data_IF_856073419020
#
_entry.id   IF_856073419020
#
_cell.length_a   1.000
_cell.length_b   1.000
_cell.length_c   1.000
_cell.angle_alpha   90.00
_cell.angle_beta   90.00
_cell.angle_gamma   90.00
#
_symmetry.space_group_name_H-M   'P 1'
#
loop_
_entity.id
_entity.type
_entity.pdbx_description
1 polymer ?
#
# COMPACT_ATOMS: atom_id res chain seq x y z
N UNK A 1 11.29 -16.39 -11.86
CA UNK A 1 10.57 -15.10 -12.19
C UNK A 1 10.31 -13.97 -10.82
N UNK A 2 10.04 -12.90 -10.57
CA UNK A 2 9.81 -12.21 -9.80
C UNK A 2 8.62 -11.61 -9.84
N UNK A 3 7.75 -11.92 -8.52
CA UNK A 3 6.39 -11.02 -8.49
C UNK A 3 6.37 -10.17 -7.63
N UNK A 4 5.79 -8.61 -7.80
CA UNK A 4 5.92 -7.77 -6.72
C UNK A 4 3.92 -7.08 -6.76
N UNK A 5 3.78 -6.93 -5.93
CA UNK A 5 2.35 -5.79 -5.62
C UNK A 5 3.03 -4.55 -5.62
N UNK A 6 2.03 -3.93 -5.98
CA UNK A 6 2.27 -2.46 -6.18
C UNK A 6 0.55 -1.43 -5.87
N UNK A 7 0.68 -0.24 -5.49
CA UNK A 7 -0.63 0.59 -5.21
C UNK A 7 -0.11 2.10 -5.30
N UNK A 8 -1.14 2.96 -6.14
CA UNK A 8 -0.80 4.49 -5.47
C UNK A 8 -2.02 4.87 -4.27
N UNK A 9 -2.53 3.96 -3.39
CA UNK A 9 -3.70 4.30 -2.90
C UNK A 9 -4.76 5.24 -3.40
N UNK A 10 -5.45 4.67 -4.62
CA UNK A 10 -6.68 5.15 -4.31
C UNK A 10 -7.51 5.46 -3.18
N UNK A 11 -8.71 6.66 -3.15
CA UNK A 11 -8.93 6.50 -2.36
C UNK A 11 -10.64 7.41 -2.87
N UNK A 12 -11.27 6.16 -2.96
CA UNK A 12 -12.78 6.10 -3.64
C UNK A 12 -13.82 5.30 -3.30
N UNK A 13 -15.03 5.41 -2.86
CA UNK A 13 -15.82 3.95 -2.35
C UNK A 13 -15.62 2.94 -3.14
N UNK A 14 -15.76 1.87 -2.15
CA UNK A 14 -15.28 0.37 -2.96
C UNK A 14 -16.48 0.42 -3.75
N UNK A 15 -16.32 -0.12 -4.93
CA UNK A 15 -17.09 -0.48 -6.09
C UNK A 15 -18.66 -1.52 -5.68
N UNK A 16 -18.50 -2.65 -4.59
CA UNK A 16 -19.38 -3.24 -4.38
C UNK A 16 -20.55 -2.58 -3.42
N UNK A 17 -20.55 -1.57 -2.70
CA UNK A 17 -21.14 -1.24 -1.27
C UNK A 17 -21.37 0.33 -1.01
N UNK A 18 -20.64 0.56 -1.98
CA UNK A 18 -20.83 1.87 -2.07
C UNK A 18 -20.00 2.79 -0.90
N UNK A 19 -19.33 1.86 0.18
CA UNK A 19 -18.97 2.49 1.85
C UNK A 19 -17.76 3.34 0.91
N UNK A 20 -17.27 4.50 1.70
CA UNK A 20 -16.13 5.39 1.63
C UNK A 20 -15.38 4.65 3.07
N UNK A 21 -14.16 4.37 3.27
CA UNK A 21 -13.25 3.71 4.63
C UNK A 21 -13.26 5.25 5.11
N UNK A 22 -13.30 5.76 6.04
CA UNK A 22 -11.74 6.55 6.53
C UNK A 22 -10.37 6.70 6.30
N UNK A 23 -9.88 7.61 6.07
CA UNK A 23 -8.13 7.65 5.42
C UNK A 23 -7.18 6.98 6.32
N UNK A 24 -7.59 6.93 7.35
CA UNK A 24 -7.01 5.98 8.12
C UNK A 24 -7.10 4.54 7.99
N UNK A 25 -8.82 3.70 7.98
CA UNK A 25 -8.81 2.71 7.91
C UNK A 25 -8.09 2.45 6.19
N UNK A 26 -8.02 3.36 5.17
CA UNK A 26 -7.55 2.81 3.99
C UNK A 26 -6.00 2.72 4.23
N UNK A 27 -5.19 3.63 4.75
CA UNK A 27 -4.01 3.55 5.20
C UNK A 27 -3.76 2.32 5.95
N UNK A 28 -3.95 1.82 6.98
CA UNK A 28 -4.11 0.61 7.79
C UNK A 28 -4.04 -0.19 6.48
N UNK A 29 -5.20 -0.52 5.82
CA UNK A 29 -5.28 -1.67 4.62
C UNK A 29 -4.28 -1.79 3.49
N UNK A 30 -3.51 -0.36 3.33
CA UNK A 30 -2.03 -0.72 2.79
C UNK A 30 -1.11 -0.94 3.34
N UNK A 31 -0.72 -1.32 4.75
CA UNK A 31 -0.14 -1.93 5.41
C UNK A 31 -0.43 -3.39 5.77
N UNK A 32 -1.85 -3.77 6.16
CA UNK A 32 -2.16 -5.38 6.06
C UNK A 32 -2.02 -5.88 4.72
N UNK A 33 -1.88 -5.07 3.30
CA UNK A 33 -2.05 -6.07 2.01
C UNK A 33 -0.51 -6.19 1.70
N UNK A 34 0.42 -5.44 2.49
CA UNK A 34 1.69 -5.09 2.03
C UNK A 34 2.90 -6.86 2.89
N UNK A 35 1.91 -6.34 4.29
CA UNK A 35 2.09 -7.66 5.43
C UNK A 35 1.30 -8.80 4.70
N UNK A 36 0.28 -9.09 4.01
CA UNK A 36 -0.16 -10.43 3.48
C UNK A 36 0.95 -10.56 2.40
N UNK A 37 1.66 -9.87 1.74
CA UNK A 37 2.34 -9.75 0.46
C UNK A 37 3.61 -10.59 0.66
N UNK A 38 3.82 -10.10 2.00
CA UNK A 38 5.22 -11.21 2.73
C UNK A 38 4.67 -12.21 2.85
N UNK A 39 3.73 -12.49 3.87
CA UNK A 39 2.90 -13.74 4.22
C UNK A 39 2.44 -14.49 2.53
N UNK A 40 2.24 -14.52 1.68
CA UNK A 40 2.18 -14.77 0.12
C UNK A 40 3.54 -14.77 -0.47
N UNK A 41 5.00 -14.60 -0.21
CA UNK A 41 6.58 -14.86 -0.39
C UNK A 41 6.23 -14.13 -2.26
N UNK A 42 5.57 -13.05 -1.65
CA UNK A 42 5.89 -11.71 -2.97
C UNK A 42 7.23 -11.24 -3.08
N UNK A 43 8.10 -10.82 -3.92
CA UNK A 43 9.39 -10.42 -3.97
C UNK A 43 9.72 -9.19 -3.55
N UNK A 44 8.18 -8.49 -3.26
CA UNK A 44 8.44 -6.66 -3.32
C UNK A 44 6.83 -6.24 -3.23
N UNK A 45 7.16 -5.24 -2.23
CA UNK A 45 5.84 -4.18 -2.25
C UNK A 45 6.17 -2.58 -2.55
N UNK A 46 5.41 -2.18 -3.61
CA UNK A 46 5.90 -0.58 -3.71
C UNK A 46 4.50 0.13 -3.52
N UNK A 47 5.15 1.41 -3.18
CA UNK A 47 3.80 2.33 -3.34
C UNK A 47 4.33 3.54 -4.23
N UNK A 48 3.54 4.33 -4.89
CA UNK A 48 4.07 5.47 -5.81
C UNK A 48 3.66 6.53 -5.24
N UNK A 49 4.34 6.92 -5.90
CA UNK A 49 3.93 8.64 -5.70
C UNK A 49 2.68 9.49 -6.11
N UNK A 50 1.92 10.58 -5.91
CA UNK A 50 1.28 10.83 -6.50
C UNK A 50 0.32 12.28 -5.66
N UNK A 51 -0.10 13.48 -6.01
CA UNK A 51 -0.27 14.49 -4.85
C UNK A 51 -1.21 15.17 -6.25
N UNK A 52 -1.98 14.37 -6.73
CA UNK A 52 -2.96 14.88 -7.30
C UNK A 52 -4.86 13.88 -6.35
N UNK A 53 -5.92 14.60 -6.43
CA UNK A 53 -6.98 13.27 -6.11
C UNK A 53 -6.98 12.38 -7.27
N UNK A 54 -7.74 11.47 -6.81
CA UNK A 54 -8.46 10.77 -5.42
C UNK A 54 -7.03 10.22 -4.78
N UNK A 55 -5.49 10.64 -4.28
CA UNK A 55 -4.61 9.46 -4.34
C UNK A 55 -4.19 10.05 -2.92
N UNK A 56 -3.77 9.15 -1.55
CA UNK A 56 -3.75 9.42 -0.56
C UNK A 56 -1.49 9.10 -0.29
N UNK A 57 -0.69 8.77 -1.37
CA UNK A 57 0.03 8.15 -1.38
C UNK A 57 0.97 9.40 -1.74
N UNK A 58 1.07 10.40 -0.92
CA UNK A 58 1.74 11.76 -1.74
C UNK A 58 3.32 11.83 -0.71
N UNK A 59 3.44 10.76 -0.04
CA UNK A 59 4.98 10.41 0.59
C UNK A 59 5.04 9.27 0.87
N UNK A 60 5.26 8.51 -0.26
CA UNK A 60 5.83 6.75 -0.14
C UNK A 60 6.98 6.49 0.47
N UNK A 61 7.95 7.10 1.19
CA UNK A 61 8.90 6.60 2.39
C UNK A 61 8.46 6.65 3.40
N UNK A 62 7.52 7.62 4.03
CA UNK A 62 6.69 7.81 5.06
C UNK A 62 5.93 6.62 5.58
N UNK A 63 4.91 5.67 4.31
CA UNK A 63 4.39 4.75 4.29
C UNK A 63 5.05 3.52 4.22
N UNK A 64 6.00 3.94 3.35
CA UNK A 64 6.89 2.43 3.49
C UNK A 64 8.18 2.23 5.04
N UNK A 65 8.15 3.20 5.53
CA UNK A 65 8.71 3.04 6.72
C UNK A 65 7.85 2.28 7.52
N UNK A 66 6.47 2.89 7.82
CA UNK A 66 5.41 1.81 8.55
C UNK A 66 5.41 0.39 8.11
N UNK A 67 5.47 0.41 7.03
CA UNK A 67 5.65 -0.93 6.17
C UNK A 67 6.78 -2.02 6.85
N UNK A 68 8.31 -1.10 6.59
CA UNK A 68 9.07 -1.82 6.79
C UNK A 68 9.10 -2.34 8.52
N UNK A 69 8.42 -1.95 9.46
CA UNK A 69 8.26 -2.16 10.56
C UNK A 69 7.12 -3.37 11.04
N UNK A 70 6.35 -3.66 10.04
CA UNK A 70 5.58 -4.79 10.24
C UNK A 70 5.66 -5.80 9.77
N UNK A 71 6.91 -5.51 8.47
CA UNK A 71 7.38 -6.52 7.55
C UNK A 71 9.04 -6.85 8.06
N UNK A 72 9.53 -8.06 7.12
CA UNK A 72 11.11 -8.77 7.45
C UNK A 72 11.57 -9.04 6.51
N UNK A 73 11.46 -9.51 5.58
CA UNK A 73 11.75 -9.84 4.30
C UNK A 73 11.38 -9.14 2.64
N UNK A 74 10.54 -8.79 2.59
CA UNK A 74 9.83 -8.78 1.83
C UNK A 74 10.77 -7.00 0.90
N UNK A 75 10.71 -6.73 -0.17
CA UNK A 75 11.58 -5.26 -0.66
C UNK A 75 10.79 -4.66 -0.60
N UNK A 76 11.17 -3.17 -0.82
CA UNK A 76 10.11 -2.24 -0.45
C UNK A 76 10.66 -1.18 -1.14
N UNK A 77 9.66 -0.84 -2.23
CA UNK A 77 9.86 -0.32 -3.55
C UNK A 77 9.28 1.47 -3.53
N UNK A 78 10.09 2.08 -3.67
CA UNK A 78 9.34 3.53 -4.63
C UNK A 78 9.08 3.59 -6.04
N UNK A 79 8.21 3.52 -6.99
CA UNK A 79 7.79 3.66 -8.07
C UNK A 79 6.75 4.48 -8.49
#
# INVERSE_FOLDING_TARGET
MKFLAMTLIPYAPDPVTGIQPSTTDRLRSVVDIAVLSEELEFDGYGVGERHERPFLSSSPPVILSHIAARTSTIRLYTT
#
